data_IF_162332766623
#
_entry.id   IF_162332766623
#
_cell.length_a   1.000
_cell.length_b   1.000
_cell.length_c   1.000
_cell.angle_alpha   90.00
_cell.angle_beta   90.00
_cell.angle_gamma   90.00
#
_symmetry.space_group_name_H-M   'P 1'
#
loop_
_entity.id
_entity.type
_entity.pdbx_description
1 polymer ?
#
# COMPACT_ATOMS: atom_id res chain seq x y z
N UNK A 1 7.55 10.82 -35.42
CA UNK A 1 7.02 11.31 -34.66
C UNK A 1 6.65 9.95 -33.61
N UNK A 2 7.46 9.72 -32.97
CA UNK A 2 7.16 8.21 -31.74
C UNK A 2 5.30 8.50 -31.38
N UNK A 3 4.34 8.19 -31.72
CA UNK A 3 3.46 8.37 -31.02
C UNK A 3 3.15 7.52 -30.15
N UNK A 4 3.89 8.16 -28.88
CA UNK A 4 3.68 6.70 -27.41
C UNK A 4 2.27 6.03 -27.33
N UNK A 5 1.74 5.32 -27.41
CA UNK A 5 0.23 4.96 -27.19
C UNK A 5 0.21 5.00 -26.00
N UNK A 6 -0.90 5.99 -25.05
CA UNK A 6 -1.45 5.89 -23.86
C UNK A 6 -1.34 4.67 -23.03
N UNK A 7 -1.22 3.32 -23.07
CA UNK A 7 -1.18 2.25 -23.17
C UNK A 7 0.56 2.33 -22.03
N UNK A 8 1.39 2.36 -23.40
CA UNK A 8 2.87 2.64 -23.16
C UNK A 8 3.19 3.27 -22.34
N UNK A 9 3.20 4.78 -21.93
CA UNK A 9 3.10 5.27 -20.89
C UNK A 9 2.46 5.03 -19.77
N UNK A 10 1.58 4.14 -19.87
CA UNK A 10 1.02 4.07 -17.77
C UNK A 10 1.77 2.75 -17.59
N UNK A 11 2.15 1.84 -18.41
CA UNK A 11 3.04 1.30 -18.38
C UNK A 11 4.62 1.42 -17.43
N UNK A 12 5.01 2.67 -18.42
CA UNK A 12 6.19 3.28 -18.46
C UNK A 12 6.09 3.53 -16.65
N UNK A 13 5.02 4.44 -16.59
CA UNK A 13 4.82 5.12 -15.32
C UNK A 13 4.74 4.13 -14.08
N UNK A 14 3.87 2.80 -14.62
CA UNK A 14 4.12 2.05 -13.56
C UNK A 14 5.41 1.35 -13.10
N UNK A 15 5.58 1.12 -13.93
CA UNK A 15 7.15 0.42 -13.79
C UNK A 15 8.37 0.87 -13.04
N UNK A 16 8.28 2.79 -13.48
CA UNK A 16 8.74 3.58 -12.71
C UNK A 16 8.16 3.68 -10.80
N UNK A 17 6.94 3.82 -10.55
CA UNK A 17 6.16 3.51 -9.83
C UNK A 17 7.15 2.60 -8.89
N UNK A 18 6.89 1.81 -9.28
CA UNK A 18 7.39 0.69 -8.65
C UNK A 18 8.50 0.49 -8.40
N UNK A 19 9.58 0.37 -8.97
CA UNK A 19 11.15 0.89 -8.74
C UNK A 19 11.31 1.62 -7.74
N UNK A 20 10.34 2.99 -7.37
CA UNK A 20 10.96 3.95 -6.78
C UNK A 20 10.37 3.57 -5.16
N UNK A 21 9.28 2.79 -5.42
CA UNK A 21 8.69 1.93 -4.22
C UNK A 21 9.17 0.87 -3.41
N UNK A 22 10.06 0.38 -4.15
CA UNK A 22 10.98 -0.51 -4.14
C UNK A 22 12.24 0.14 -3.42
N UNK A 23 12.74 0.73 -3.83
CA UNK A 23 14.29 1.55 -3.73
C UNK A 23 13.58 2.56 -2.19
N UNK A 24 12.79 3.33 -1.78
CA UNK A 24 12.35 3.64 -0.84
C UNK A 24 11.94 3.07 0.22
N UNK A 25 11.55 1.67 0.16
CA UNK A 25 11.21 0.79 1.32
C UNK A 25 12.48 0.17 1.63
N UNK A 26 13.09 -0.33 0.70
CA UNK A 26 14.53 -0.86 1.53
C UNK A 26 15.51 0.00 1.82
N UNK A 27 15.44 1.48 1.98
CA UNK A 27 15.88 2.68 2.21
C UNK A 27 15.16 3.01 3.53
N UNK A 28 14.18 3.12 3.79
CA UNK A 28 13.20 3.07 5.09
C UNK A 28 13.27 1.69 5.98
N UNK A 29 12.74 0.68 5.42
CA UNK A 29 12.89 -0.89 6.64
C UNK A 29 14.55 -1.25 6.84
N UNK A 30 15.82 -0.32 6.44
CA UNK A 30 17.09 -0.86 7.08
C UNK A 30 17.67 -1.86 6.60
N UNK A 31 17.66 -2.19 5.41
CA UNK A 31 18.70 -3.44 4.93
C UNK A 31 18.59 -4.70 4.99
N UNK A 32 16.95 -4.77 5.75
CA UNK A 32 16.69 -6.23 5.53
C UNK A 32 15.79 -7.00 4.42
N UNK A 33 17.44 -7.65 3.55
CA UNK A 33 16.64 -8.57 2.73
C UNK A 33 16.17 -7.70 1.38
N UNK A 34 16.43 -7.63 0.35
CA UNK A 34 15.92 -6.95 -0.85
C UNK A 34 15.04 -7.81 -1.30
N UNK A 35 14.01 -6.89 -1.25
CA UNK A 35 12.41 -7.97 -1.93
C UNK A 35 12.62 -8.16 -2.91
N UNK A 36 13.00 -9.41 -3.62
CA UNK A 36 12.93 -9.62 -4.96
C UNK A 36 11.48 -8.90 -5.42
N UNK A 37 11.77 -8.47 -6.46
CA UNK A 37 10.94 -7.50 -7.02
C UNK A 37 9.50 -7.69 -7.52
N UNK A 38 9.69 -9.64 -8.16
CA UNK A 38 8.65 -10.19 -8.40
C UNK A 38 7.94 -10.73 -7.41
N UNK A 39 8.34 -10.78 -6.13
CA UNK A 39 7.38 -11.23 -5.12
C UNK A 39 6.86 -10.07 -4.22
N UNK A 40 7.52 -8.95 -4.57
CA UNK A 40 6.92 -7.80 -3.97
C UNK A 40 5.82 -7.25 -5.11
N UNK A 41 5.69 -7.41 -6.48
CA UNK A 41 4.77 -7.51 -7.25
C UNK A 41 3.86 -8.11 -7.04
N UNK A 42 3.87 -9.75 -7.17
CA UNK A 42 2.82 -11.26 -6.42
C UNK A 42 2.09 -10.36 -5.34
N UNK A 43 2.87 -9.49 -4.25
CA UNK A 43 2.23 -9.28 -3.40
C UNK A 43 1.38 -7.69 -3.37
N UNK A 44 1.89 -7.06 -4.35
CA UNK A 44 0.89 -5.96 -4.54
C UNK A 44 -0.02 -6.05 -5.08
N UNK A 45 0.28 -7.38 -6.02
CA UNK A 45 -1.60 -7.38 -6.85
C UNK A 45 -2.73 -8.23 -6.04
N UNK A 46 -1.85 -9.20 -5.09
CA UNK A 46 -2.76 -10.22 -4.10
C UNK A 46 -3.43 -8.16 -3.10
N UNK A 47 -2.66 -7.49 -2.99
CA UNK A 47 -3.14 -6.17 -2.30
C UNK A 47 -4.58 -5.63 -3.03
N UNK A 48 -3.47 -5.15 -3.96
CA UNK A 48 -4.59 -4.68 -5.02
C UNK A 48 -5.98 -5.62 -4.88
N UNK A 49 -5.67 -7.00 -5.46
CA UNK A 49 -6.80 -7.92 -6.01
C UNK A 49 -7.56 -7.56 -4.47
N UNK A 50 -7.24 -7.70 -3.56
CA UNK A 50 -7.92 -7.91 -1.86
C UNK A 50 -8.43 -6.40 -2.16
N UNK A 51 -8.04 -5.08 -2.02
CA UNK A 51 -8.74 -3.28 -2.28
C UNK A 51 -10.09 -3.85 -3.09
N UNK A 52 -10.31 -4.05 -4.14
CA UNK A 52 -10.76 -3.82 -5.02
C UNK A 52 -12.25 -4.78 -4.62
N UNK A 53 -12.30 -6.08 -3.72
CA UNK A 53 -12.91 -7.29 -3.66
C UNK A 53 -13.59 -6.43 -2.25
N UNK A 54 -12.88 -5.92 -1.37
CA UNK A 54 -13.55 -4.70 -0.28
C UNK A 54 -13.75 -3.57 -0.72
N UNK A 55 -13.82 -3.33 -1.99
CA UNK A 55 -14.43 -2.08 -2.64
C UNK A 55 -13.73 -1.22 -2.41
N UNK A 56 -12.32 -0.72 -2.51
CA UNK A 56 -11.47 -0.14 -2.31
C UNK A 56 -11.04 0.15 -3.89
N UNK A 57 -11.58 1.33 -4.49
CA UNK A 57 -11.42 1.46 -6.05
C UNK A 57 -10.58 2.48 -6.13
N UNK A 58 -10.58 3.58 -5.06
CA UNK A 58 -9.45 4.57 -5.88
C UNK A 58 -8.01 4.39 -5.81
N UNK A 59 -7.09 4.74 -6.18
CA UNK A 59 -6.02 4.67 -6.48
C UNK A 59 -5.07 5.10 -4.97
N UNK A 60 -5.79 6.23 -4.20
CA UNK A 60 -5.45 6.70 -2.89
C UNK A 60 -5.64 5.46 -2.08
N UNK A 61 -7.01 4.79 -1.94
CA UNK A 61 -6.92 4.19 -0.91
C UNK A 61 -6.59 2.93 -1.23
N UNK A 62 -6.34 2.62 -2.27
CA UNK A 62 -5.48 1.16 -2.60
C UNK A 62 -4.18 1.29 -2.23
N UNK A 63 -3.54 2.74 -2.55
CA UNK A 63 -1.89 3.04 -2.35
C UNK A 63 -2.14 2.90 -0.46
N UNK A 64 -3.14 4.04 0.27
CA UNK A 64 -2.95 3.82 1.75
C UNK A 64 -2.92 2.23 2.22
N UNK A 65 -3.74 1.33 1.79
CA UNK A 65 -3.82 0.01 2.41
C UNK A 65 -2.54 -1.02 2.01
N UNK A 66 -2.16 -0.55 0.88
CA UNK A 66 -0.55 -1.25 0.51
C UNK A 66 0.73 -0.94 0.98
N UNK A 67 0.12 0.50 1.13
CA UNK A 67 1.51 0.98 2.30
C UNK A 67 1.78 0.70 3.88
N UNK A 68 0.10 0.49 4.17
CA UNK A 68 0.09 -0.37 5.30
C UNK A 68 0.32 -1.60 5.50
N UNK A 69 -0.01 -2.65 4.52
CA UNK A 69 0.39 -3.88 4.65
C UNK A 69 2.36 -3.76 4.40
N UNK A 70 2.84 -2.66 3.49
CA UNK A 70 4.30 -3.14 3.36
C UNK A 70 5.11 -3.08 4.83
N UNK A 71 4.55 -1.85 5.74
CA UNK A 71 5.27 -1.76 6.73
C UNK A 71 4.53 -2.43 7.86
N UNK A 72 3.88 -3.12 7.96
CA UNK A 72 3.19 -3.97 9.05
C UNK A 72 2.77 -5.32 8.80
N UNK A 73 3.03 -5.86 7.51
CA UNK A 73 2.86 -7.39 7.13
C UNK A 73 0.94 -6.92 6.80
N UNK A 74 0.70 -7.91 5.91
CA UNK A 74 -0.37 -8.54 5.96
C UNK A 74 -1.53 -8.88 6.71
N UNK A 75 -0.53 -9.94 7.46
CA UNK A 75 -1.92 -11.05 8.50
C UNK A 75 -2.20 -9.55 9.27
N UNK A 76 -1.13 -8.70 9.76
CA UNK A 76 -1.58 -7.66 10.65
C UNK A 76 -2.53 -6.67 10.35
N UNK A 77 -2.32 -6.05 9.33
CA UNK A 77 -3.28 -5.41 8.34
C UNK A 77 -4.52 -5.74 8.64
N UNK A 78 -4.61 -6.91 7.85
CA UNK A 78 -6.24 -7.54 7.79
C UNK A 78 -7.03 -7.72 9.01
N UNK A 79 -6.05 -8.01 9.94
CA UNK A 79 -6.91 -8.26 11.39
C UNK A 79 -7.39 -7.54 12.30
N UNK A 80 -6.70 -6.23 11.97
CA UNK A 80 -6.76 -4.85 12.86
C UNK A 80 -8.49 -4.41 12.41
N UNK A 81 -8.79 -4.63 13.87
CA UNK A 81 -10.58 -4.28 13.76
C UNK A 81 -11.02 -2.60 13.16
N UNK A 82 -10.15 -2.05 13.42
CA UNK A 82 -10.24 -0.32 13.01
C UNK A 82 -10.09 -0.15 11.15
N UNK A 83 -9.53 -1.36 10.64
CA UNK A 83 -9.11 -1.36 9.44
C UNK A 83 -10.20 -2.02 8.82
N UNK A 84 -10.70 -3.56 9.40
CA UNK A 84 -11.86 -4.11 8.62
C UNK A 84 -12.99 -3.28 8.88
N UNK A 85 -13.88 -2.22 10.02
CA UNK A 85 -14.07 -1.57 9.99
C UNK A 85 -14.54 -0.74 8.81
N UNK A 86 -12.93 0.19 8.12
CA UNK A 86 -13.20 1.00 7.24
C UNK A 86 -12.91 0.03 6.02
N UNK A 87 -13.06 -1.18 6.05
CA UNK A 87 -13.26 -2.06 4.43
C UNK A 87 -14.63 -2.15 4.56
N UNK A 88 -14.95 -2.62 5.40
CA UNK A 88 -16.78 -2.72 5.76
C UNK A 88 -18.18 -1.91 5.65
N UNK A 89 -17.47 -0.34 6.22
CA UNK A 89 -17.69 0.63 5.90
C UNK A 89 -18.29 1.02 3.87
N UNK A 90 -18.65 0.19 3.11
CA UNK A 90 -19.01 0.71 2.09
C UNK A 90 -19.82 2.03 1.85
N UNK A 91 -20.66 2.48 2.84
CA UNK A 91 -21.51 3.52 2.60
C UNK A 91 -20.53 5.04 2.37
N UNK A 92 -19.48 4.99 3.11
CA UNK A 92 -18.30 6.28 3.26
C UNK A 92 -17.68 6.35 1.74
N UNK A 93 -17.75 7.58 1.98
CA UNK A 93 -16.35 8.05 0.28
C UNK A 93 -15.32 7.66 0.43
N UNK A 94 -15.07 7.19 -0.76
CA UNK A 94 -13.30 6.86 -1.23
C UNK A 94 -12.49 7.22 -0.60
N UNK A 95 -12.10 9.07 -0.25
CA UNK A 95 -11.37 9.34 0.06
C UNK A 95 -11.70 9.27 1.50
N UNK A 96 -12.39 9.54 2.58
CA UNK A 96 -12.47 9.29 3.68
C UNK A 96 -11.68 8.15 4.64
N UNK A 97 -12.71 6.62 3.29
CA UNK A 97 -12.05 5.27 3.59
C UNK A 97 -10.36 5.70 3.56
N UNK A 98 -9.58 6.18 2.47
CA UNK A 98 -8.38 6.32 2.23
C UNK A 98 -7.82 7.42 3.33
N UNK A 99 -8.21 8.04 4.00
CA UNK A 99 -8.04 8.99 4.89
C UNK A 99 -7.73 8.07 6.30
N UNK A 100 -8.97 7.76 6.83
CA UNK A 100 -8.80 6.72 7.67
C UNK A 100 -7.80 5.54 8.16
N UNK A 101 -7.06 5.03 6.88
CA UNK A 101 -6.33 4.23 7.02
C UNK A 101 -4.88 5.02 6.65
N UNK A 102 -4.79 5.83 5.92
CA UNK A 102 -3.61 6.75 6.72
C UNK A 102 -3.31 7.23 7.59
N UNK A 103 -4.23 7.29 8.98
CA UNK A 103 -4.13 8.11 9.77
C UNK A 103 -4.31 6.42 10.83
N UNK A 104 -4.42 5.49 10.42
CA UNK A 104 -4.38 4.60 11.19
C UNK A 104 -2.59 3.74 10.96
N UNK A 105 -2.15 4.00 9.60
CA UNK A 105 -0.85 3.69 9.54
C UNK A 105 0.17 4.29 10.10
N UNK A 106 -0.40 5.85 10.02
CA UNK A 106 0.41 6.95 11.47
C UNK A 106 0.04 6.78 12.65
N UNK A 107 -0.29 5.98 12.94
CA UNK A 107 -0.94 5.84 14.47
C UNK A 107 0.38 4.65 14.65
N UNK A 108 0.35 3.88 13.91
CA UNK A 108 0.78 2.41 13.70
C UNK A 108 2.20 2.51 14.06
N UNK A 109 3.04 3.28 13.23
CA UNK A 109 4.07 3.65 12.71
C UNK A 109 4.69 4.26 13.85
N UNK A 110 3.83 5.37 14.91
CA UNK A 110 4.55 6.39 15.77
C UNK A 110 4.81 5.38 16.83
N UNK A 111 3.69 4.25 16.89
CA UNK A 111 4.02 3.43 18.55
C UNK A 111 5.23 2.64 18.35
N UNK A 112 4.91 2.03 16.57
CA UNK A 112 6.45 0.86 15.99
C UNK A 112 7.78 1.71 16.77
N UNK A 113 7.87 3.23 16.12
CA UNK A 113 8.89 3.70 16.68
C UNK A 113 9.25 3.48 18.09
N UNK A 114 8.09 4.25 18.95
CA UNK A 114 8.20 4.13 20.21
C UNK A 114 9.17 2.71 20.53
N UNK A 115 8.17 1.82 20.60
CA UNK A 115 8.79 0.68 21.09
C UNK A 115 10.31 0.39 20.77
N UNK A 116 10.91 0.40 19.49
CA UNK A 116 11.92 0.70 19.39
C UNK A 116 12.88 1.56 19.68
N UNK A 117 12.63 2.58 20.49
CA UNK A 117 13.80 3.20 21.12
C UNK A 117 13.35 3.29 22.95
N UNK A 118 12.50 2.08 23.58
CA UNK A 118 12.47 1.91 24.71
C UNK A 118 13.59 0.41 24.98
#
# INVERSE_FOLDING_TARGET
MLELDRKQMTAIGETQLRNNLADFLNRHLGGKVPLQLDQLDAELDAVIAHCRKAGLRSQRAVAAYALACSLFGNERVGNDPSIIGILADRSSPQIDRALLIEMWTAAAYSDYRRLQRG
#
